data_IF_000190589843
#
_entry.id   IF_000190589843
#
_cell.length_a   1.000
_cell.length_b   1.000
_cell.length_c   1.000
_cell.angle_alpha   90.00
_cell.angle_beta   90.00
_cell.angle_gamma   90.00
#
_symmetry.space_group_name_H-M   'P 1'
#
loop_
_entity.id
_entity.type
_entity.pdbx_description
1 polymer ?
#
# COMPACT_ATOMS: atom_id res chain seq x y z
N UNK A 1 -11.71 3.62 3.06
CA UNK A 1 -11.98 2.40 2.52
C UNK A 1 -10.66 1.90 2.73
N UNK A 2 -10.70 0.39 3.16
CA UNK A 2 -9.43 -0.50 3.80
C UNK A 2 -8.28 -0.23 2.49
N UNK A 3 -7.31 -0.39 3.25
CA UNK A 3 -5.83 -0.13 2.58
C UNK A 3 -5.97 -1.68 1.45
N UNK A 4 -6.12 -2.60 2.20
CA UNK A 4 -6.09 -3.80 1.26
C UNK A 4 -7.19 -3.93 0.16
N UNK A 5 -8.50 -3.10 0.19
CA UNK A 5 -8.97 -3.08 -0.87
C UNK A 5 -9.42 -2.16 -2.01
N UNK A 6 -8.28 -1.46 -1.88
CA UNK A 6 -7.76 -0.37 -2.42
C UNK A 6 -6.94 -0.78 -3.41
N UNK A 7 -5.88 -1.35 -2.72
CA UNK A 7 -4.71 -1.93 -3.06
C UNK A 7 -4.98 -3.05 -4.36
N UNK A 8 -5.78 -3.89 -4.09
CA UNK A 8 -6.68 -4.44 -4.67
C UNK A 8 -7.32 -3.84 -6.37
N UNK A 9 -8.41 -3.35 -5.35
CA UNK A 9 -8.76 -2.60 -6.59
C UNK A 9 -7.62 -2.03 -7.90
N UNK A 10 -6.68 -1.28 -7.44
CA UNK A 10 -5.60 -0.97 -8.67
C UNK A 10 -4.82 -2.06 -9.12
N UNK A 11 -4.91 -3.29 -8.64
CA UNK A 11 -4.26 -4.41 -9.39
C UNK A 11 -5.24 -4.79 -10.08
N UNK A 12 -6.44 -5.42 -9.81
CA UNK A 12 -7.20 -5.19 -10.49
C UNK A 12 -7.63 -4.59 -11.83
N UNK A 13 -7.57 -3.11 -11.82
CA UNK A 13 -7.54 -2.72 -13.03
C UNK A 13 -7.02 -3.18 -14.46
N UNK A 14 -5.52 -3.63 -14.12
CA UNK A 14 -4.56 -4.16 -14.93
C UNK A 14 -4.57 -5.53 -14.96
N UNK A 15 -5.32 -6.06 -14.18
CA UNK A 15 -5.55 -7.78 -14.38
C UNK A 15 -6.76 -8.48 -13.23
N UNK A 16 -7.32 -9.73 -13.32
CA UNK A 16 -8.37 -9.97 -12.49
C UNK A 16 -7.80 -10.98 -11.82
N UNK A 17 -7.32 -10.71 -10.32
CA UNK A 17 -7.34 -12.08 -9.19
C UNK A 17 -8.55 -12.67 -9.33
N UNK A 18 -8.17 -13.90 -9.35
CA UNK A 18 -9.26 -15.03 -9.00
C UNK A 18 -8.96 -15.15 -7.31
N UNK A 19 -10.42 -15.36 -6.84
CA UNK A 19 -11.57 -15.00 -5.44
C UNK A 19 -10.50 -15.93 -4.59
N UNK A 20 -9.31 -17.52 -4.81
CA UNK A 20 -8.73 -17.88 -4.62
C UNK A 20 -7.54 -17.53 -4.18
N UNK A 21 -6.91 -16.22 -4.66
CA UNK A 21 -5.59 -15.57 -4.43
C UNK A 21 -5.56 -15.64 -3.00
N UNK A 22 -4.57 -16.10 -2.33
CA UNK A 22 -3.99 -15.47 -1.53
C UNK A 22 -3.11 -14.31 -0.64
N UNK A 23 -4.04 -13.29 -0.67
CA UNK A 23 -3.64 -12.12 -1.10
C UNK A 23 -2.09 -11.74 0.01
N UNK A 24 -2.80 -12.18 1.12
CA UNK A 24 -1.94 -12.43 2.30
C UNK A 24 -0.38 -12.68 2.44
N UNK A 25 0.17 -13.47 1.22
CA UNK A 25 1.27 -13.93 0.82
C UNK A 25 1.40 -13.43 -0.94
N UNK A 26 0.63 -12.89 -1.41
CA UNK A 26 0.36 -12.60 -2.92
C UNK A 26 1.68 -11.74 -3.06
N UNK A 27 2.74 -11.86 -4.01
CA UNK A 27 3.82 -11.37 -4.22
C UNK A 27 3.09 -10.78 -6.05
N UNK A 28 3.04 -9.31 -5.96
CA UNK A 28 2.64 -8.74 -7.22
C UNK A 28 3.72 -8.67 -8.34
N UNK A 29 4.93 -8.65 -7.64
CA UNK A 29 6.18 -8.40 -8.75
C UNK A 29 6.37 -9.76 -9.76
N UNK A 30 6.32 -10.94 -8.60
CA UNK A 30 6.87 -11.90 -8.91
C UNK A 30 5.80 -12.68 -10.00
N UNK A 31 4.34 -12.26 -9.46
CA UNK A 31 3.48 -12.54 -10.36
C UNK A 31 3.01 -12.04 -11.66
N UNK A 32 3.34 -10.97 -12.22
CA UNK A 32 3.93 -10.33 -13.16
C UNK A 32 2.87 -9.15 -13.36
N UNK A 33 1.54 -9.17 -12.30
CA UNK A 33 0.69 -8.36 -11.85
C UNK A 33 1.22 -6.48 -12.26
N UNK A 34 2.68 -6.14 -11.65
CA UNK A 34 2.87 -5.32 -11.82
C UNK A 34 4.56 -5.20 -12.44
N UNK A 35 5.00 -4.41 -13.38
CA UNK A 35 6.11 -3.96 -13.82
C UNK A 35 7.29 -2.91 -12.53
N UNK A 36 8.48 -2.99 -13.23
CA UNK A 36 9.29 -2.15 -12.57
C UNK A 36 9.10 -0.72 -12.59
N UNK A 37 8.14 -0.65 -13.77
CA UNK A 37 7.84 1.38 -13.71
C UNK A 37 6.74 1.38 -13.23
N UNK A 38 5.77 0.29 -13.42
CA UNK A 38 4.09 0.50 -12.46
C UNK A 38 3.99 0.33 -11.13
N UNK A 39 5.28 -0.23 -10.50
CA UNK A 39 5.41 -0.13 -8.97
C UNK A 39 5.46 1.10 -8.43
N UNK A 40 6.35 1.93 -9.01
CA UNK A 40 6.22 3.29 -8.67
C UNK A 40 5.33 4.58 -9.03
N UNK A 41 4.36 4.01 -9.76
CA UNK A 41 3.07 4.70 -10.12
C UNK A 41 2.26 4.23 -9.18
N UNK A 42 1.81 2.97 -8.80
CA UNK A 42 1.35 2.37 -7.70
C UNK A 42 1.43 3.13 -6.45
N UNK A 43 3.04 3.36 -5.75
CA UNK A 43 3.32 3.84 -4.46
C UNK A 43 2.70 5.32 -4.46
N UNK A 44 2.83 6.01 -5.07
CA UNK A 44 2.86 7.42 -5.55
C UNK A 44 1.15 7.49 -5.67
N UNK A 45 -0.07 6.33 -5.98
CA UNK A 45 -1.14 6.47 -5.58
C UNK A 45 -1.52 6.19 -4.54
N UNK A 46 -0.75 5.25 -3.73
CA UNK A 46 -0.82 4.69 -2.50
C UNK A 46 -0.67 6.22 -1.23
N UNK A 47 0.54 6.96 -1.94
CA UNK A 47 0.77 8.08 -0.86
C UNK A 47 -0.10 9.18 -0.86
N UNK A 48 -0.90 9.46 -2.03
CA UNK A 48 -1.36 10.30 -2.55
C UNK A 48 -3.48 10.11 -2.00
N UNK A 49 -3.45 8.75 -2.33
CA UNK A 49 -4.46 8.62 -1.55
C UNK A 49 -4.92 8.33 -0.18
N UNK A 50 -4.04 8.48 0.31
CA UNK A 50 -3.51 7.63 2.23
C UNK A 50 -3.11 8.93 2.66
N UNK A 51 -2.37 10.05 2.24
CA UNK A 51 -1.51 11.20 2.94
C UNK A 51 -0.66 10.32 3.36
N UNK A 52 0.34 9.68 2.71
CA UNK A 52 1.43 8.76 3.53
C UNK A 52 2.94 8.74 2.69
N UNK A 53 4.06 8.52 2.83
CA UNK A 53 5.13 8.76 2.38
C UNK A 53 6.17 7.74 2.75
N UNK A 54 6.24 6.75 1.75
CA UNK A 54 7.25 5.35 1.44
C UNK A 54 8.72 6.19 1.76
N UNK A 55 9.51 5.30 2.85
CA UNK A 55 11.09 5.80 2.34
C UNK A 55 12.10 4.63 1.59
N UNK A 56 12.75 4.86 1.05
CA UNK A 56 13.76 4.37 0.45
C UNK A 56 13.65 2.61 1.24
N UNK A 57 14.20 3.11 2.14
CA UNK A 57 13.94 1.52 3.14
C UNK A 57 13.35 0.17 2.74
N UNK A 58 11.95 1.31 3.04
CA UNK A 58 10.57 0.48 3.02
C UNK A 58 10.09 -0.16 1.77
N UNK A 59 10.72 0.80 0.43
CA UNK A 59 10.20 -0.08 -0.74
C UNK A 59 11.29 -1.46 -1.09
N UNK A 60 12.52 -0.84 -0.48
CA UNK A 60 13.78 -1.80 -1.00
C UNK A 60 13.23 -3.55 -0.26
N UNK A 61 12.62 -3.39 0.98
CA UNK A 61 12.07 -4.66 1.66
C UNK A 61 11.28 -5.24 0.84
N UNK A 62 11.45 -6.65 1.11
CA UNK A 62 11.01 -7.70 0.17
C UNK A 62 9.80 -7.69 0.48
N UNK A 63 9.29 -7.79 1.66
CA UNK A 63 8.33 -8.38 1.97
C UNK A 63 6.95 -6.93 1.26
N UNK A 64 7.46 -5.51 1.19
CA UNK A 64 6.58 -5.23 0.67
C UNK A 64 6.54 -4.95 -1.13
N UNK A 65 6.64 -5.80 -1.53
CA UNK A 65 6.22 -6.92 -2.82
C UNK A 65 4.90 -7.70 -2.25
N UNK A 66 4.40 -8.00 -0.78
CA UNK A 66 3.70 -8.81 -0.79
C UNK A 66 2.14 -7.79 -0.39
N UNK A 67 1.16 -8.12 -1.17
CA UNK A 67 0.16 -7.27 -1.22
C UNK A 67 -0.42 -7.30 0.60
N UNK A 68 -0.53 -8.37 1.42
CA UNK A 68 -1.19 -8.20 2.72
C UNK A 68 0.13 -7.40 3.86
N UNK A 69 1.29 -7.80 3.25
CA UNK A 69 2.16 -6.53 4.01
C UNK A 69 2.23 -5.09 3.89
N UNK A 70 1.81 -4.97 2.16
CA UNK A 70 2.00 -2.93 1.44
C UNK A 70 0.38 -2.83 2.99
N UNK A 71 -0.86 -3.97 2.50
CA UNK A 71 -1.78 -3.15 3.36
C UNK A 71 -1.41 -2.79 4.95
N UNK A 72 -0.88 -3.94 5.73
CA UNK A 72 -0.30 -3.68 7.05
C UNK A 72 0.49 -2.06 6.45
N UNK A 73 1.42 -2.38 6.18
CA UNK A 73 2.27 -1.16 6.51
C UNK A 73 1.41 0.26 5.95
N UNK A 74 0.61 0.56 4.82
CA UNK A 74 -0.16 1.79 4.25
C UNK A 74 -1.09 1.64 6.10
N UNK A 75 -1.55 1.35 6.34
CA UNK A 75 -2.74 1.16 7.66
C UNK A 75 -1.87 1.29 9.11
N UNK A 76 -0.82 0.95 9.40
CA UNK A 76 -0.07 1.90 10.39
C UNK A 76 0.49 3.05 10.01
N UNK A 77 0.95 3.62 8.98
CA UNK A 77 1.07 4.86 8.53
C UNK A 77 0.01 5.95 8.46
N UNK A 78 -1.24 5.45 7.67
CA UNK A 78 -2.32 5.87 8.16
C UNK A 78 -2.76 6.45 9.67
N UNK A 79 -2.57 5.45 10.45
CA UNK A 79 -2.79 5.61 11.92
C UNK A 79 -1.70 6.91 12.43
N UNK A 80 -0.35 6.42 12.10
CA UNK A 80 1.02 7.62 12.53
C UNK A 80 0.02 8.89 12.59
N UNK A 81 0.02 9.12 11.25
CA UNK A 81 -0.50 10.25 10.26
C UNK A 81 -1.08 11.28 10.95
N UNK A 82 -2.50 10.19 11.26
CA UNK A 82 -3.81 10.85 12.15
C UNK A 82 -3.61 11.18 13.21
N UNK A 83 -2.69 10.34 14.42
CA UNK A 83 -2.12 10.58 15.36
C UNK A 83 -1.30 12.20 15.07
N UNK A 84 -0.83 11.76 14.50
CA UNK A 84 0.05 13.35 14.58
C UNK A 84 -0.77 14.69 14.35
N UNK A 85 -1.68 14.36 13.38
CA UNK A 85 -2.88 15.57 13.52
C UNK A 85 -3.29 16.02 14.72
N UNK A 86 -3.97 14.91 14.99
CA UNK A 86 -4.83 14.91 16.07
C UNK A 86 -3.69 15.86 17.51
N UNK A 87 -2.70 15.53 17.62
CA UNK A 87 -1.97 16.25 18.76
C UNK A 87 -2.03 17.54 19.05
N UNK A 88 -2.16 17.96 17.58
CA UNK A 88 -1.64 19.42 17.10
C UNK A 88 -2.36 20.51 17.78
N UNK A 89 -4.01 20.23 18.54
CA UNK A 89 -5.33 20.72 18.80
C UNK A 89 -4.88 21.08 20.44
N UNK A 90 -4.26 21.28 20.90
CA UNK A 90 -4.38 22.10 22.42
C UNK A 90 -2.80 22.87 22.45
N UNK A 91 -3.37 24.15 22.22
CA UNK A 91 -2.93 24.93 23.35
C UNK A 91 -3.92 26.45 22.57
N UNK A 92 -4.66 26.97 23.17
CA UNK A 92 -4.98 28.28 23.16
C UNK A 92 -4.83 29.08 24.57
#
# INVERSE_FOLDING_TARGET
>A
MKARDFILKELQKKYTLDKETDIESFNYLESGYIDSIGIIQFLVSLEEAYDIEFTDAEIADPSFKIVGQLAQLVERKVMENERSKAGNGKES
#
